data_IF_201694214394
#
_entry.id   IF_201694214394
#
_cell.length_a   1.000
_cell.length_b   1.000
_cell.length_c   1.000
_cell.angle_alpha   90.00
_cell.angle_beta   90.00
_cell.angle_gamma   90.00
#
_symmetry.space_group_name_H-M   'P 1'
#
loop_
_entity.id
_entity.type
_entity.pdbx_description
1 polymer ?
#
# COMPACT_ATOMS: atom_id res chain seq x y z
N UNK A 1 -17.04 26.88 -8.16
CA UNK A 1 -16.06 26.12 -7.05
C UNK A 1 -15.23 25.39 -8.04
N UNK A 2 -14.30 26.25 -8.22
CA UNK A 2 -12.66 25.44 -8.77
C UNK A 2 -12.31 24.34 -8.16
N UNK A 3 -12.67 23.30 -8.85
CA UNK A 3 -11.67 21.97 -8.66
C UNK A 3 -10.28 22.02 -8.50
N UNK A 4 -9.74 21.75 -7.65
CA UNK A 4 -8.28 21.87 -7.88
C UNK A 4 -8.01 20.92 -9.06
N UNK A 5 -7.69 20.76 -9.36
CA UNK A 5 -6.88 19.98 -10.49
C UNK A 5 -5.81 19.23 -9.66
N UNK A 6 -5.25 18.08 -8.81
CA UNK A 6 -4.71 17.82 -8.87
C UNK A 6 -3.86 17.25 -9.91
N UNK A 7 -2.64 17.69 -9.62
CA UNK A 7 -1.60 17.65 -10.82
C UNK A 7 -1.04 16.23 -10.79
N UNK A 8 -1.33 15.45 -11.69
CA UNK A 8 -1.06 14.16 -12.12
C UNK A 8 0.51 14.10 -12.21
N UNK A 9 1.43 13.56 -11.34
CA UNK A 9 3.14 13.66 -11.85
C UNK A 9 3.00 12.39 -12.54
N UNK A 10 3.24 12.70 -13.31
CA UNK A 10 3.63 11.57 -14.29
C UNK A 10 4.82 10.80 -13.70
N UNK A 11 4.42 9.51 -13.65
CA UNK A 11 5.37 8.93 -13.05
C UNK A 11 6.48 8.45 -14.16
N UNK A 12 7.56 8.93 -13.42
CA UNK A 12 9.40 9.24 -14.40
C UNK A 12 10.09 7.85 -13.99
N UNK A 13 10.40 7.15 -14.69
CA UNK A 13 11.13 5.99 -14.83
C UNK A 13 12.67 6.26 -15.45
N UNK A 14 13.71 6.38 -14.73
CA UNK A 14 14.62 6.44 -15.32
C UNK A 14 15.81 5.01 -15.40
N UNK A 15 16.48 4.87 -16.69
CA UNK A 15 16.81 3.91 -16.72
C UNK A 15 18.20 4.38 -16.09
N UNK A 16 18.70 3.22 -15.11
CA UNK A 16 20.11 3.02 -14.46
C UNK A 16 20.63 1.23 -14.32
N UNK A 17 20.24 0.60 -15.58
CA UNK A 17 21.13 -0.28 -15.94
C UNK A 17 22.24 -0.80 -15.19
N UNK A 18 22.13 -1.84 -14.63
CA UNK A 18 23.01 -2.66 -14.07
C UNK A 18 24.25 -3.43 -15.27
N UNK A 19 25.61 -3.45 -15.01
CA UNK A 19 26.46 -3.63 -15.73
C UNK A 19 25.66 -5.63 -16.12
N UNK A 20 25.72 -6.05 -17.61
CA UNK A 20 25.90 -7.45 -17.22
C UNK A 20 26.76 -8.36 -16.62
N UNK A 21 26.55 -9.16 -15.47
CA UNK A 21 27.33 -9.97 -15.22
C UNK A 21 26.40 -10.83 -14.41
N UNK A 22 26.81 -12.39 -13.86
CA UNK A 22 26.19 -13.20 -13.12
C UNK A 22 25.68 -13.51 -11.99
N UNK A 23 26.12 -11.99 -11.27
CA UNK A 23 25.83 -11.92 -9.75
C UNK A 23 24.31 -10.83 -9.50
N UNK A 24 24.52 -9.86 -10.87
CA UNK A 24 23.42 -8.90 -10.64
C UNK A 24 22.66 -8.44 -11.73
N UNK A 25 23.47 -9.08 -12.71
CA UNK A 25 22.22 -8.50 -14.40
C UNK A 25 23.02 -10.19 -15.18
N UNK A 26 22.15 -10.92 -14.60
CA UNK A 26 22.75 -12.50 -15.09
C UNK A 26 22.46 -12.45 -16.59
N UNK A 27 21.61 -11.57 -17.30
CA UNK A 27 20.35 -11.75 -18.72
C UNK A 27 20.13 -13.04 -18.73
N UNK A 28 19.37 -13.90 -17.70
CA UNK A 28 18.53 -14.58 -18.10
C UNK A 28 16.57 -13.89 -18.29
N UNK A 29 16.48 -14.48 -19.12
CA UNK A 29 15.24 -14.19 -20.16
C UNK A 29 14.32 -14.68 -18.68
N UNK A 30 13.52 -13.26 -18.32
CA UNK A 30 11.89 -13.70 -18.15
C UNK A 30 11.27 -13.93 -19.11
N UNK A 31 10.43 -14.89 -19.15
CA UNK A 31 9.24 -15.13 -19.85
C UNK A 31 7.83 -15.51 -19.52
N UNK A 32 8.07 -15.29 -17.89
CA UNK A 32 6.50 -15.47 -18.08
C UNK A 32 6.35 -14.42 -16.57
N UNK A 33 5.89 -13.24 -16.49
CA UNK A 33 5.56 -12.86 -15.18
C UNK A 33 4.83 -12.90 -14.45
N UNK A 34 4.23 -13.51 -13.79
CA UNK A 34 3.10 -13.81 -12.30
C UNK A 34 2.80 -12.68 -11.26
N UNK A 35 3.93 -12.26 -10.99
CA UNK A 35 3.47 -11.64 -9.55
C UNK A 35 4.96 -10.47 -9.79
N UNK A 36 4.47 -9.25 -9.08
CA UNK A 36 5.20 -8.78 -8.47
C UNK A 36 5.07 -8.39 -7.03
N UNK A 37 6.42 -8.45 -6.63
CA UNK A 37 6.89 -8.68 -5.23
C UNK A 37 7.83 -6.92 -4.80
N UNK A 38 7.26 -6.85 -3.77
CA UNK A 38 7.43 -5.41 -2.97
C UNK A 38 8.68 -5.90 -2.28
N UNK A 39 9.54 -5.27 -1.78
CA UNK A 39 10.87 -5.22 -0.71
C UNK A 39 10.92 -3.29 -0.17
N UNK A 40 11.73 -3.94 0.59
CA UNK A 40 12.25 -2.77 1.30
C UNK A 40 13.90 -2.99 1.12
N UNK A 41 14.36 -2.00 1.22
CA UNK A 41 15.99 -1.78 0.97
C UNK A 41 16.43 -2.13 1.93
N UNK A 42 15.98 -2.32 3.43
CA UNK A 42 16.65 -2.70 4.98
C UNK A 42 18.18 -1.98 5.06
N UNK A 43 18.18 -0.86 4.81
CA UNK A 43 19.01 -0.14 4.49
C UNK A 43 18.50 1.40 4.95
N UNK A 44 17.85 2.20 6.12
CA UNK A 44 17.52 3.04 6.48
C UNK A 44 18.20 4.10 6.04
N UNK A 45 17.67 5.18 5.21
CA UNK A 45 18.06 6.61 4.77
C UNK A 45 19.13 6.65 3.55
N UNK A 46 19.30 5.20 2.80
CA UNK A 46 20.25 5.21 1.40
C UNK A 46 19.57 6.00 0.77
N UNK A 47 19.65 6.21 -0.58
CA UNK A 47 19.22 6.68 -1.73
C UNK A 47 19.10 5.25 -2.81
N UNK A 48 18.33 5.74 -3.68
CA UNK A 48 17.48 4.53 -4.39
C UNK A 48 19.16 4.69 -5.76
N UNK A 49 19.98 5.32 -5.70
CA UNK A 49 21.09 5.58 -6.82
C UNK A 49 22.06 4.36 -5.82
N UNK A 50 22.10 4.90 -4.39
CA UNK A 50 23.16 3.98 -3.45
C UNK A 50 22.85 2.88 -3.43
N UNK A 51 21.78 2.35 -3.52
CA UNK A 51 20.91 1.12 -3.69
C UNK A 51 21.46 -0.01 -4.51
N UNK A 52 20.91 1.12 -5.90
CA UNK A 52 21.78 0.67 -7.22
C UNK A 52 23.48 -0.21 -7.12
N UNK A 53 23.77 1.24 -6.82
CA UNK A 53 25.20 0.87 -7.05
C UNK A 53 25.70 0.38 -5.97
N UNK A 54 25.25 -0.58 -5.36
CA UNK A 54 25.31 -2.00 -4.03
C UNK A 54 25.54 -3.03 -5.47
N UNK A 55 24.43 -2.78 -5.99
CA UNK A 55 24.02 -3.94 -6.86
C UNK A 55 24.98 -3.93 -8.15
N UNK A 56 25.16 -2.84 -8.67
CA UNK A 56 26.47 -3.22 -9.43
C UNK A 56 27.75 -2.97 -8.78
N UNK A 57 28.17 -3.20 -7.72
CA UNK A 57 29.52 -4.03 -7.05
C UNK A 57 29.50 -5.20 -7.35
N UNK A 58 28.38 -6.11 -7.25
CA UNK A 58 28.15 -7.19 -7.18
C UNK A 58 29.41 -7.79 -8.45
N UNK A 59 29.01 -7.43 -9.41
CA UNK A 59 29.63 -7.57 -10.47
C UNK A 59 30.92 -8.24 -9.98
N UNK A 60 31.75 -7.15 -9.11
CA UNK A 60 33.23 -7.41 -8.73
C UNK A 60 33.42 -9.06 -8.01
N UNK A 61 32.68 -9.71 -7.92
CA UNK A 61 32.13 -11.00 -7.49
C UNK A 61 31.90 -10.12 -5.56
N UNK A 62 30.91 -11.23 -5.66
CA UNK A 62 29.46 -11.33 -4.36
C UNK A 62 28.21 -11.85 -4.17
N UNK A 63 27.18 -11.22 -3.78
CA UNK A 63 25.99 -12.24 -3.44
C UNK A 63 24.86 -11.69 -4.87
N UNK A 64 24.65 -13.21 -4.95
CA UNK A 64 23.21 -12.97 -6.10
C UNK A 64 22.08 -11.95 -5.26
N UNK A 65 22.49 -10.82 -6.16
CA UNK A 65 21.39 -10.10 -5.65
C UNK A 65 21.39 -8.48 -6.72
N UNK A 66 19.67 -8.15 -6.95
CA UNK A 66 19.33 -7.06 -7.71
C UNK A 66 17.47 -6.84 -7.91
N UNK A 67 17.07 -5.54 -8.37
CA UNK A 67 16.19 -5.82 -8.42
C UNK A 67 16.03 -5.13 -9.59
N UNK A 68 14.59 -4.96 -10.32
CA UNK A 68 14.02 -4.60 -11.07
C UNK A 68 14.20 -3.09 -11.00
N UNK A 69 13.24 -2.75 -9.99
CA UNK A 69 13.36 -1.48 -10.18
C UNK A 69 13.38 -0.91 -8.21
N UNK A 70 14.38 0.26 -8.35
CA UNK A 70 14.79 0.71 -6.72
C UNK A 70 13.57 2.17 -6.98
N UNK A 71 12.54 2.72 -5.70
CA UNK A 71 12.08 3.78 -5.44
C UNK A 71 12.74 4.44 -4.15
N UNK A 72 13.30 5.45 -4.65
CA UNK A 72 13.87 6.72 -3.79
C UNK A 72 13.11 7.08 -2.39
N UNK A 73 13.74 7.68 -1.65
CA UNK A 73 12.13 8.71 -0.41
C UNK A 73 12.43 9.74 -1.04
N UNK A 74 12.60 10.24 -2.08
CA UNK A 74 12.13 11.66 -2.83
C UNK A 74 10.87 11.07 -3.78
N UNK A 75 10.67 9.68 -4.04
CA UNK A 75 9.93 9.03 -5.22
C UNK A 75 11.05 8.97 -6.52
N UNK A 76 11.79 9.16 -6.47
CA UNK A 76 12.87 9.14 -7.81
C UNK A 76 12.58 7.23 -8.21
N UNK A 77 12.30 6.80 -9.47
CA UNK A 77 11.99 5.26 -9.88
C UNK A 77 13.18 5.14 -10.85
N UNK A 78 14.38 4.26 -10.10
CA UNK A 78 15.23 3.89 -11.23
C UNK A 78 14.94 2.62 -11.66
N UNK A 79 15.43 2.01 -12.97
CA UNK A 79 15.24 0.66 -13.41
C UNK A 79 16.23 0.23 -13.65
N UNK A 80 16.88 -0.62 -12.59
CA UNK A 80 18.20 -1.49 -12.21
C UNK A 80 18.22 -2.98 -13.32
N UNK A 81 17.10 -3.87 -13.77
CA UNK A 81 16.84 -4.67 -14.62
C UNK A 81 16.01 -4.51 -15.88
N UNK A 82 16.15 -4.69 -16.95
CA UNK A 82 15.06 -4.79 -17.90
C UNK A 82 14.19 -5.90 -17.04
N UNK A 83 12.50 -5.80 -17.47
CA UNK A 83 11.62 -6.34 -16.92
C UNK A 83 11.69 -8.03 -17.64
N UNK A 84 12.46 -7.80 -18.70
CA UNK A 84 12.78 -9.21 -19.69
C UNK A 84 13.44 -10.47 -19.08
N UNK A 85 13.58 -9.38 -18.17
CA UNK A 85 15.50 -10.73 -17.46
C UNK A 85 15.08 -10.50 -16.21
N UNK A 86 15.63 -11.76 -15.63
CA UNK A 86 15.30 -12.25 -14.42
C UNK A 86 16.33 -11.19 -13.20
N UNK A 87 15.59 -10.78 -12.09
CA UNK A 87 16.65 -10.13 -11.00
C UNK A 87 16.55 -10.90 -9.87
N UNK A 88 17.71 -11.07 -9.33
CA UNK A 88 17.79 -11.87 -7.91
C UNK A 88 17.39 -10.95 -6.78
N UNK A 89 16.10 -11.06 -6.70
CA UNK A 89 15.44 -10.28 -4.98
C UNK A 89 14.73 -10.90 -4.62
N UNK A 90 14.36 -12.33 -5.39
CA UNK A 90 12.41 -13.01 -4.81
C UNK A 90 12.63 -14.62 -4.27
N UNK A 91 13.97 -14.38 -4.13
CA UNK A 91 14.28 -16.15 -4.04
C UNK A 91 13.31 -16.83 -5.52
N UNK A 92 12.88 -17.83 -4.51
CA UNK A 92 12.01 -19.17 -5.59
C UNK A 92 11.16 -18.32 -6.74
N UNK A 93 10.73 -16.80 -6.45
CA UNK A 93 10.13 -16.41 -7.09
C UNK A 93 10.50 -15.36 -8.48
N UNK A 94 11.85 -15.47 -8.30
CA UNK A 94 12.62 -14.71 -9.40
C UNK A 94 12.34 -14.79 -10.79
N UNK A 95 12.45 -15.95 -11.24
CA UNK A 95 11.43 -16.89 -12.53
C UNK A 95 10.66 -16.54 -12.92
N UNK A 96 9.42 -15.36 -11.75
CA UNK A 96 8.18 -15.81 -12.82
C UNK A 96 7.82 -14.11 -12.50
N UNK A 97 8.95 -13.22 -11.66
CA UNK A 97 8.22 -12.09 -11.22
C UNK A 97 8.91 -10.78 -11.51
N UNK A 98 8.24 -9.41 -11.19
CA UNK A 98 9.12 -8.19 -11.02
C UNK A 98 9.18 -7.53 -9.79
N UNK A 99 10.53 -7.22 -9.16
CA UNK A 99 10.44 -6.36 -7.76
C UNK A 99 11.25 -5.42 -8.20
N UNK A 100 10.10 -5.03 -6.74
CA UNK A 100 10.49 -3.43 -6.73
C UNK A 100 10.77 -3.42 -4.92
N UNK A 101 11.99 -2.76 -5.21
CA UNK A 101 12.75 -2.12 -3.62
C UNK A 101 12.44 -0.48 -3.48
N UNK A 102 12.10 -0.75 -2.25
CA UNK A 102 11.55 0.88 -1.42
C UNK A 102 12.64 1.40 -1.05
N UNK A 103 12.98 2.61 -0.76
CA UNK A 103 13.80 3.24 0.06
C UNK A 103 13.14 3.68 1.28
N UNK A 104 13.22 3.90 2.22
CA UNK A 104 12.80 4.27 3.39
C UNK A 104 13.69 5.04 4.93
N UNK A 105 12.89 6.02 5.19
CA UNK A 105 13.84 6.63 6.18
C UNK A 105 14.36 6.28 7.05
N UNK A 106 13.62 5.19 7.60
CA UNK A 106 13.88 5.15 9.42
C UNK A 106 14.18 3.60 9.53
N UNK A 107 14.00 2.91 11.02
CA UNK A 107 14.65 1.56 11.45
C UNK A 107 12.91 0.89 11.22
N UNK A 108 11.74 1.51 11.17
CA UNK A 108 10.30 1.35 11.13
C UNK A 108 10.04 0.16 9.80
N UNK A 109 10.91 0.80 8.39
CA UNK A 109 10.77 0.18 7.05
C UNK A 109 9.47 1.15 6.80
N UNK A 110 8.97 2.11 7.43
CA UNK A 110 7.95 2.31 6.91
C UNK A 110 8.47 3.15 5.93
N UNK A 111 7.77 3.57 4.49
CA UNK A 111 7.89 4.63 3.47
C UNK A 111 7.45 5.51 3.72
N UNK A 112 8.33 6.54 2.95
CA UNK A 112 7.51 7.82 2.92
C UNK A 112 6.19 8.00 2.07
N UNK A 113 5.14 9.25 2.50
CA UNK A 113 3.97 9.13 1.51
C UNK A 113 4.19 9.13 -0.04
N UNK A 114 5.44 9.86 -0.68
CA UNK A 114 5.86 10.21 -1.90
C UNK A 114 6.51 8.48 -2.13
N UNK A 115 7.09 7.90 -1.96
CA UNK A 115 7.73 6.07 -2.31
C UNK A 115 6.67 5.66 -2.15
N UNK A 116 5.18 5.42 -0.87
CA UNK A 116 4.32 4.90 -1.13
C UNK A 116 3.36 5.23 -2.11
N UNK A 117 3.02 6.57 -2.52
CA UNK A 117 2.18 6.66 -3.76
C UNK A 117 3.13 6.19 -5.31
N UNK A 118 4.20 6.43 -5.51
CA UNK A 118 4.89 5.89 -6.35
C UNK A 118 4.52 4.58 -6.46
N UNK A 119 5.31 4.06 -5.61
CA UNK A 119 5.32 2.19 -6.00
C UNK A 119 4.26 2.09 -5.76
N UNK A 120 2.98 2.44 -5.25
CA UNK A 120 1.40 2.01 -5.90
C UNK A 120 1.32 2.47 -7.54
N UNK A 121 1.55 3.03 -8.06
CA UNK A 121 1.88 3.64 -9.29
C UNK A 121 2.22 2.70 -10.01
N UNK A 122 3.34 2.37 -9.88
CA UNK A 122 4.79 1.64 -10.41
C UNK A 122 3.93 -0.06 -10.60
N UNK A 123 3.26 -0.48 -9.13
CA UNK A 123 2.47 -1.67 -8.90
C UNK A 123 1.71 -1.81 -9.89
N UNK A 124 0.66 -0.68 -9.97
CA UNK A 124 -0.39 -0.81 -10.79
C UNK A 124 -0.64 -0.52 -12.23
N UNK A 125 0.50 -0.05 -12.74
CA UNK A 125 0.92 -0.06 -14.18
C UNK A 125 1.42 -1.08 -14.32
N UNK A 126 2.62 -1.95 -13.49
CA UNK A 126 3.00 -3.51 -13.80
C UNK A 126 2.10 -4.53 -13.85
N UNK A 127 1.05 -4.25 -13.02
CA UNK A 127 -0.04 -5.41 -12.99
C UNK A 127 -0.88 -5.11 -14.42
N UNK A 128 -1.60 -3.94 -14.25
CA UNK A 128 -1.88 -3.32 -15.73
C UNK A 128 -1.24 -4.65 -17.04
N UNK A 129 0.08 -3.63 -17.25
CA UNK A 129 0.72 -4.88 -18.07
C UNK A 129 0.91 -5.88 -18.43
N UNK A 130 0.73 -6.39 -17.28
CA UNK A 130 1.00 -7.78 -17.55
C UNK A 130 -0.20 -8.77 -17.04
N UNK A 131 -1.46 -8.04 -17.25
CA UNK A 131 -2.46 -9.00 -17.08
C UNK A 131 -3.16 -9.61 -15.51
N UNK A 132 -2.51 -8.90 -14.57
CA UNK A 132 -2.75 -9.29 -13.59
C UNK A 132 -3.69 -8.88 -12.39
N UNK A 133 -4.04 -9.11 -11.31
CA UNK A 133 -5.19 -8.52 -10.48
C UNK A 133 -4.21 -8.08 -9.42
N UNK A 134 -4.79 -7.18 -8.54
CA UNK A 134 -4.35 -7.00 -7.41
C UNK A 134 -3.82 -7.91 -6.58
N UNK A 135 -4.36 -9.18 -6.44
CA UNK A 135 -4.19 -10.52 -6.08
C UNK A 135 -2.40 -11.30 -6.20
N UNK A 136 -2.11 -10.38 -7.28
CA UNK A 136 -0.77 -10.98 -7.67
C UNK A 136 0.45 -10.26 -7.39
N UNK A 137 0.12 -8.90 -7.03
CA UNK A 137 0.54 -8.56 -5.87
C UNK A 137 0.66 -8.93 -4.53
N UNK A 138 2.35 -9.15 -4.03
CA UNK A 138 2.90 -9.74 -3.38
C UNK A 138 3.83 -9.50 -2.33
N UNK A 139 4.33 -9.37 -1.21
CA UNK A 139 5.68 -9.58 -0.16
C UNK A 139 6.28 -10.30 -0.59
N UNK A 140 7.84 -10.23 -0.23
CA UNK A 140 8.79 -11.15 -0.20
C UNK A 140 8.42 -12.16 0.83
N UNK A 141 7.79 -11.90 2.24
CA UNK A 141 7.27 -12.51 2.82
C UNK A 141 6.57 -13.86 2.58
N UNK A 142 5.83 -13.71 1.99
CA UNK A 142 4.94 -14.01 1.26
C UNK A 142 5.45 -15.48 0.34
N UNK A 143 6.33 -14.94 0.13
CA UNK A 143 7.20 -15.68 -0.80
C UNK A 143 8.16 -17.38 0.23
N UNK A 144 8.92 -16.14 0.97
CA UNK A 144 10.10 -17.00 2.33
C UNK A 144 9.67 -16.83 3.38
N UNK A 145 8.68 -16.34 3.83
CA UNK A 145 8.73 -15.71 5.33
C UNK A 145 9.62 -14.29 6.04
N UNK A 146 10.73 -13.92 4.91
CA UNK A 146 11.51 -12.57 5.50
C UNK A 146 10.92 -11.90 5.92
N UNK A 147 11.05 -10.99 6.79
CA UNK A 147 10.36 -9.67 7.13
C UNK A 147 10.46 -8.86 6.34
N UNK A 148 10.34 -8.85 5.07
CA UNK A 148 10.51 -7.71 4.00
C UNK A 148 8.86 -7.67 2.99
N UNK A 149 8.04 -6.43 2.75
CA UNK A 149 8.49 -5.22 3.49
C UNK A 149 8.28 -4.92 5.44
N UNK A 150 9.43 -4.71 6.04
CA UNK A 150 9.51 -4.92 7.02
C UNK A 150 8.01 -3.83 7.90
N UNK A 151 7.24 -2.96 7.51
CA UNK A 151 6.20 -2.38 7.59
C UNK A 151 4.70 -2.82 7.39
N UNK A 152 5.17 -3.84 6.08
CA UNK A 152 3.52 -5.06 6.62
C UNK A 152 3.74 -6.37 6.59
N UNK A 153 4.82 -6.57 7.25
CA UNK A 153 4.67 -8.26 7.85
C UNK A 153 4.64 -8.16 9.40
N UNK A 154 3.96 -8.82 9.79
CA UNK A 154 4.59 -9.85 11.61
C UNK A 154 6.06 -9.15 11.74
N UNK A 155 6.06 -8.24 12.97
CA UNK A 155 7.48 -8.52 13.97
C UNK A 155 7.71 -9.12 14.90
N UNK A 156 8.27 -8.53 16.05
CA UNK A 156 8.19 -9.20 17.55
C UNK A 156 7.82 -7.82 18.29
N UNK A 157 7.71 -6.42 17.11
CA UNK A 157 7.08 -5.52 17.82
C UNK A 157 5.67 -5.07 16.87
N UNK A 158 5.30 -5.45 15.98
CA UNK A 158 4.25 -5.30 15.33
C UNK A 158 3.52 -6.92 14.95
N UNK A 159 2.22 -6.51 15.22
CA UNK A 159 0.96 -7.97 15.44
C UNK A 159 1.02 -8.30 14.24
N UNK A 160 0.06 -9.36 13.53
CA UNK A 160 -0.14 -9.90 12.82
C UNK A 160 -1.37 -9.54 12.26
N UNK A 161 -2.35 -8.96 13.04
CA UNK A 161 -3.49 -8.01 12.08
C UNK A 161 -3.05 -6.76 11.71
N UNK A 162 -2.14 -6.12 12.49
CA UNK A 162 -1.81 -4.57 12.33
C UNK A 162 -0.56 -4.59 10.80
N UNK A 163 0.01 -5.55 10.85
CA UNK A 163 0.88 -5.81 9.73
C UNK A 163 0.06 -6.39 8.24
N UNK A 164 -0.83 -7.10 8.21
CA UNK A 164 -2.11 -7.31 7.54
C UNK A 164 -3.49 -6.17 6.94
N UNK A 165 -3.73 -5.65 7.94
CA UNK A 165 -4.23 -3.88 7.49
C UNK A 165 -3.46 -3.08 6.55
N UNK A 166 -2.04 -2.85 7.59
CA UNK A 166 -1.09 -1.90 6.36
C UNK A 166 -1.14 -2.84 4.86
N UNK A 167 -1.24 -3.57 5.04
CA UNK A 167 -0.98 -4.20 3.51
C UNK A 167 -2.03 -4.15 2.76
N UNK A 168 -3.09 -4.09 2.91
CA UNK A 168 -4.42 -4.55 2.83
C UNK A 168 -4.59 -2.79 2.58
N UNK A 169 -3.96 -1.79 3.29
CA UNK A 169 -4.32 -0.51 3.08
C UNK A 169 -3.76 -0.06 1.65
N UNK A 170 -2.63 -0.92 1.51
CA UNK A 170 -1.76 -1.12 0.40
C UNK A 170 -1.94 -0.88 -0.77
N UNK A 171 -2.59 -2.51 -1.15
CA UNK A 171 -2.98 -3.17 -1.99
C UNK A 171 -4.65 -2.39 -2.49
N UNK A 172 -5.18 -1.75 -1.53
CA UNK A 172 -6.54 -0.83 -1.87
C UNK A 172 -5.79 0.44 -2.25
N UNK A 173 -4.75 1.25 -1.76
CA UNK A 173 -4.54 2.12 -2.92
C UNK A 173 -3.92 1.40 -4.57
N UNK A 174 -3.19 0.49 -4.18
CA UNK A 174 -2.53 -0.06 -6.25
C UNK A 174 -4.04 -0.17 -6.55
N UNK A 175 -5.00 -1.01 -6.43
CA UNK A 175 -6.13 -1.13 -6.85
C UNK A 175 -7.01 0.24 -7.64
N UNK A 176 -7.15 1.18 -6.67
CA UNK A 176 -7.45 2.65 -7.13
C UNK A 176 -6.92 3.11 -8.65
N UNK A 177 -5.41 2.86 -7.89
CA UNK A 177 -4.39 3.92 -9.14
C UNK A 177 -4.60 2.36 -10.34
N UNK A 178 -4.78 1.44 -10.50
CA UNK A 178 -5.40 0.71 -11.12
C UNK A 178 -6.94 0.88 -12.44
N UNK A 179 -7.60 1.84 -11.86
CA UNK A 179 -9.08 2.30 -12.11
C UNK A 179 -9.94 1.44 -11.96
N UNK A 180 -9.27 -0.16 -11.31
CA UNK A 180 -10.41 -0.69 -10.73
C UNK A 180 -10.84 -0.07 -9.20
N UNK A 181 -11.85 0.46 -9.70
CA UNK A 181 -13.13 0.71 -8.37
C UNK A 181 -13.57 -0.27 -7.74
N UNK A 182 -12.69 -1.19 -7.46
CA UNK A 182 -12.74 -1.38 -5.99
C UNK A 182 -12.89 0.01 -4.92
N UNK A 183 -14.25 0.94 -5.29
CA UNK A 183 -14.40 1.89 -4.10
C UNK A 183 -14.45 0.36 -3.25
N UNK A 184 -14.03 1.02 -1.77
CA UNK A 184 -13.91 0.66 -0.53
C UNK A 184 -15.46 -0.04 -0.43
N UNK A 185 -15.90 -1.22 -0.35
CA UNK A 185 -16.54 -2.50 -0.24
C UNK A 185 -17.85 -1.08 0.48
N UNK A 186 -18.39 0.05 0.21
CA UNK A 186 -19.16 0.70 1.30
C UNK A 186 -20.34 -0.29 0.73
N UNK A 187 -20.68 -0.94 0.82
CA UNK A 187 -22.35 -1.83 0.72
C UNK A 187 -22.62 -0.32 0.93
N UNK A 188 -23.88 0.46 0.05
CA UNK A 188 -24.43 1.39 -0.25
C UNK A 188 -25.66 0.86 1.12
N UNK A 189 -25.47 0.47 2.09
CA UNK A 189 -25.86 -0.44 3.03
C UNK A 189 -26.79 0.47 3.65
N UNK A 190 -28.03 1.14 3.12
CA UNK A 190 -28.51 2.07 3.69
C UNK A 190 -29.85 1.47 5.20
N UNK A 191 -29.32 1.30 5.97
CA UNK A 191 -29.82 1.09 7.44
C UNK A 191 -30.13 2.12 8.27
N UNK A 192 -31.57 2.31 8.59
CA UNK A 192 -31.59 3.26 9.91
C UNK A 192 -31.30 2.34 10.94
N UNK A 193 -30.83 3.78 12.35
CA UNK A 193 -30.60 3.33 13.15
C UNK A 193 -31.42 4.13 14.15
N UNK A 194 -31.47 3.64 15.52
CA UNK A 194 -32.02 4.49 16.41
C UNK A 194 -31.27 4.93 17.89
N UNK A 195 -30.96 5.94 18.12
CA UNK A 195 -30.11 6.25 19.03
C UNK A 195 -30.29 5.91 20.41
N UNK A 196 -29.87 5.57 21.10
CA UNK A 196 -29.80 4.63 22.34
C UNK A 196 -29.59 5.83 23.48
N UNK A 197 -28.25 6.66 23.75
CA UNK A 197 -27.60 7.44 24.08
C UNK A 197 -28.17 8.49 24.52
N UNK A 198 -28.25 9.29 25.31
CA UNK A 198 -29.05 10.70 25.63
C UNK A 198 -28.25 11.34 24.91
N UNK A 199 -27.21 12.17 24.27
CA UNK A 199 -26.12 12.36 23.80
C UNK A 199 -24.83 11.83 23.03
N UNK A 200 -25.51 11.65 21.58
CA UNK A 200 -24.27 11.31 20.90
C UNK A 200 -23.50 12.06 20.18
N UNK A 201 -22.36 12.31 20.26
CA UNK A 201 -21.20 13.25 19.17
C UNK A 201 -21.15 12.45 17.85
N UNK A 202 -21.35 13.93 16.91
CA UNK A 202 -21.52 13.32 15.31
C UNK A 202 -19.80 14.20 15.32
N UNK A 203 -19.05 13.48 14.46
CA UNK A 203 -18.25 14.05 14.50
C UNK A 203 -17.66 13.92 12.41
N UNK A 204 -16.55 14.94 12.49
CA UNK A 204 -15.98 15.11 11.09
C UNK A 204 -15.59 13.67 10.24
N UNK A 205 -15.16 12.60 10.79
CA UNK A 205 -14.74 11.46 10.53
C UNK A 205 -14.56 10.44 11.21
N UNK A 206 -14.67 9.22 11.15
CA UNK A 206 -15.06 8.07 11.36
C UNK A 206 -13.49 8.06 12.91
N UNK A 207 -14.03 7.87 14.12
CA UNK A 207 -13.05 7.95 15.26
C UNK A 207 -13.12 8.99 16.08
N UNK A 208 -12.84 8.73 17.30
CA UNK A 208 -13.26 9.12 18.76
C UNK A 208 -11.86 10.55 18.74
N UNK A 209 -10.73 10.65 17.87
CA UNK A 209 -10.10 12.10 17.61
C UNK A 209 -10.33 12.70 16.67
N UNK A 210 -10.90 12.63 16.14
CA UNK A 210 -11.83 13.54 14.87
C UNK A 210 -12.95 14.78 15.84
N UNK A 211 -12.65 15.90 15.12
CA UNK A 211 -13.39 17.29 15.74
C UNK A 211 -14.87 16.75 15.92
N UNK A 212 -15.95 16.96 16.60
CA UNK A 212 -16.87 17.12 16.74
C UNK A 212 -17.48 18.24 15.96
N UNK A 213 -18.36 17.94 15.48
CA UNK A 213 -19.36 18.55 14.79
C UNK A 213 -20.76 18.65 14.86
N UNK A 214 -21.04 18.00 15.77
CA UNK A 214 -22.93 18.39 15.90
C UNK A 214 -23.26 16.90 17.14
N UNK A 215 -24.10 16.73 17.68
CA UNK A 215 -24.41 16.22 18.90
C UNK A 215 -26.00 15.13 18.42
N UNK A 216 -26.18 14.34 18.21
CA UNK A 216 -27.44 13.53 18.49
C UNK A 216 -28.07 13.27 19.26
N UNK A 217 -29.24 13.09 19.71
CA UNK A 217 -29.89 12.51 20.81
C UNK A 217 -30.99 11.29 21.00
N UNK A 218 -31.12 10.74 22.10
CA UNK A 218 -31.69 9.69 22.36
C UNK A 218 -33.27 9.34 22.11
N UNK A 219 -33.54 8.51 21.20
CA UNK A 219 -34.78 8.54 20.10
C UNK A 219 -35.04 9.07 18.76
N UNK A 220 -34.01 9.72 18.38
CA UNK A 220 -33.64 10.17 17.22
C UNK A 220 -33.58 8.71 16.37
N UNK A 221 -33.86 9.15 15.21
CA UNK A 221 -33.60 7.98 13.83
C UNK A 221 -32.87 8.68 13.07
N UNK A 222 -32.10 7.89 12.53
CA UNK A 222 -30.95 8.50 11.45
C UNK A 222 -30.32 7.57 10.59
N UNK A 223 -30.43 7.50 8.97
CA UNK A 223 -30.08 6.87 8.17
C UNK A 223 -28.74 6.70 8.19
N UNK A 224 -27.88 5.50 7.89
CA UNK A 224 -26.52 5.23 7.98
C UNK A 224 -26.26 5.07 6.29
N UNK A 225 -25.81 5.88 6.03
CA UNK A 225 -25.45 5.13 4.37
C UNK A 225 -23.99 4.64 3.81
N UNK A 226 -22.89 4.99 5.30
CA UNK A 226 -21.49 4.51 4.76
C UNK A 226 -21.17 4.10 6.38
N UNK A 227 -19.84 2.83 6.04
CA UNK A 227 -19.64 2.38 7.02
C UNK A 227 -17.84 2.31 7.48
N UNK A 228 -17.30 2.76 8.90
CA UNK A 228 -15.83 2.65 8.53
C UNK A 228 -15.55 1.74 9.83
N UNK A 229 -14.32 1.35 10.34
CA UNK A 229 -13.62 0.98 11.45
C UNK A 229 -12.91 1.71 11.50
N UNK A 230 -12.81 2.73 13.05
CA UNK A 230 -11.50 3.19 13.79
C UNK A 230 -10.96 2.32 14.94
N UNK A 231 -9.89 2.13 15.00
CA UNK A 231 -9.72 1.23 16.37
C UNK A 231 -10.58 -0.08 15.95
N UNK A 232 -11.65 -0.09 17.59
CA UNK A 232 -12.26 -1.43 18.19
C UNK A 232 -13.33 -0.68 17.20
N UNK A 233 -13.50 0.57 17.39
CA UNK A 233 -15.30 0.84 17.25
C UNK A 233 -16.01 0.95 15.49
N UNK A 234 -17.23 0.29 15.10
CA UNK A 234 -17.54 0.54 14.25
C UNK A 234 -18.93 2.13 14.35
N UNK A 235 -18.11 2.37 12.73
CA UNK A 235 -18.63 3.94 13.00
C UNK A 235 -19.98 4.03 11.60
N UNK A 236 -20.80 4.71 11.48
CA UNK A 236 -21.63 5.34 10.81
C UNK A 236 -21.84 6.64 10.00
N UNK A 237 -21.41 6.82 8.81
CA UNK A 237 -21.70 8.19 7.85
C UNK A 237 -23.58 8.66 8.13
N UNK A 238 -23.89 9.75 8.54
CA UNK A 238 -25.33 9.95 8.68
C UNK A 238 -25.67 10.58 7.25
N UNK A 239 -26.53 9.78 6.75
CA UNK A 239 -27.37 10.37 5.14
C UNK A 239 -27.76 12.19 4.70
N UNK A 240 -27.74 12.64 6.65
CA UNK A 240 -28.15 14.22 6.62
C UNK A 240 -27.07 14.80 5.95
N UNK A 241 -25.55 14.36 5.84
CA UNK A 241 -23.74 14.69 5.32
C UNK A 241 -23.37 15.95 6.73
N UNK A 242 -24.23 15.58 8.06
CA UNK A 242 -23.65 16.46 9.30
C UNK A 242 -22.30 15.47 9.78
N UNK A 243 -22.03 13.89 9.31
CA UNK A 243 -20.88 13.24 9.91
C UNK A 243 -21.38 12.05 10.46
N UNK A 244 -20.05 11.81 10.82
CA UNK A 244 -19.91 10.55 11.39
C UNK A 244 -20.35 9.86 12.77
N UNK A 245 -21.25 8.87 13.42
CA UNK A 245 -21.54 8.82 14.59
C UNK A 245 -21.04 7.16 15.16
N UNK A 246 -20.51 6.72 16.47
CA UNK A 246 -19.90 5.39 16.70
C UNK A 246 -21.53 4.84 17.06
N UNK A 247 -21.77 3.38 15.69
CA UNK A 247 -23.10 2.86 15.65
C UNK A 247 -22.44 1.22 16.11
N UNK A 248 -22.05 1.04 17.21
CA UNK A 248 -21.90 0.07 18.43
C UNK A 248 -23.40 -0.13 19.09
N UNK A 249 -23.13 -1.22 19.42
CA UNK A 249 -24.70 -1.52 19.77
C UNK A 249 -25.03 -0.89 21.13
N UNK A 250 -24.22 -0.76 21.95
CA UNK A 250 -24.02 0.17 22.84
C UNK A 250 -24.74 1.74 23.15
N UNK A 251 -24.72 2.27 21.80
CA UNK A 251 -25.04 3.48 21.41
C UNK A 251 -26.04 3.82 20.18
N UNK A 252 -26.27 2.52 19.47
CA UNK A 252 -27.40 2.58 18.55
C UNK A 252 -28.11 1.19 18.23
N UNK A 253 -29.37 1.14 18.25
CA UNK A 253 -30.63 -0.09 18.12
C UNK A 253 -30.80 0.15 16.45
N UNK A 254 -30.83 -0.81 15.27
CA UNK A 254 -30.85 -0.98 14.18
C UNK A 254 -32.65 -0.87 14.19
N UNK A 255 -32.77 -0.72 13.23
CA UNK A 255 -34.53 -0.66 13.36
C UNK A 255 -34.90 -0.37 11.88
#
# INVERSE_FOLDING_TARGET
MRFKRFWRVKMKITDALLTPNKYSRPQILLKNVKKVVLHYVGNPRSSAMANRNYFENQKNGGRYVSSHYIIGLKGEILRCVPENEVAYCSNSANSYSISIECCHPDATGKFTEETTNLAAELCAYLLKKYGLSVDDLIRHYDVTGKQCPLWFVPTKYQSEAVANARWAGFKALVSRKMGCETAPTTQKMSFKVKILDEALNVRKAAGVGNPIVGVIHKNEVYTIIETAAAGSAKWGKLKSGLGWINIGTKYVKRV
#
